data_IF_586806378685
#
_entry.id   IF_586806378685
#
_cell.length_a   1.000
_cell.length_b   1.000
_cell.length_c   1.000
_cell.angle_alpha   90.00
_cell.angle_beta   90.00
_cell.angle_gamma   90.00
#
_symmetry.space_group_name_H-M   'P 1'
#
loop_
_entity.id
_entity.type
_entity.pdbx_description
1 polymer ?
#
# COMPACT_ATOMS: atom_id res chain seq x y z
N UNK A 1 -59.88 -44.26 -9.88
CA UNK A 1 -58.36 -43.58 -10.45
C UNK A 1 -57.03 -43.81 -9.07
N UNK A 2 -57.00 -45.18 -9.85
CA UNK A 2 -55.43 -45.59 -8.91
C UNK A 2 -54.34 -44.66 -9.20
N UNK A 3 -53.81 -43.55 -8.19
CA UNK A 3 -52.82 -43.04 -8.24
C UNK A 3 -51.33 -43.62 -8.44
N UNK A 4 -50.53 -43.60 -8.82
CA UNK A 4 -49.19 -44.62 -8.48
C UNK A 4 -48.71 -44.27 -7.08
N UNK A 5 -48.77 -44.87 -6.28
CA UNK A 5 -47.86 -44.75 -5.07
C UNK A 5 -46.57 -45.09 -5.03
N UNK A 6 -45.64 -44.84 -4.43
CA UNK A 6 -43.95 -44.79 -4.62
C UNK A 6 -44.07 -46.10 -3.09
N UNK A 7 -43.73 -46.85 -3.28
CA UNK A 7 -43.76 -48.09 -2.45
C UNK A 7 -42.09 -47.73 -1.61
N UNK A 8 -41.13 -47.47 -2.88
CA UNK A 8 -39.69 -47.73 -2.31
C UNK A 8 -38.88 -46.94 -3.11
N UNK A 9 -37.84 -46.08 -2.45
CA UNK A 9 -36.85 -45.51 -3.57
C UNK A 9 -35.56 -45.75 -2.87
N UNK A 10 -34.57 -45.69 -4.13
CA UNK A 10 -33.11 -45.92 -3.64
C UNK A 10 -32.24 -45.18 -4.40
N UNK A 11 -31.13 -44.42 -3.59
CA UNK A 11 -30.68 -43.80 -4.51
C UNK A 11 -29.81 -44.74 -5.65
N UNK A 12 -29.97 -44.52 -6.53
CA UNK A 12 -28.84 -45.18 -8.11
C UNK A 12 -28.33 -43.89 -8.70
N UNK A 13 -27.21 -44.37 -9.02
CA UNK A 13 -26.19 -42.93 -9.56
C UNK A 13 -25.65 -43.59 -10.68
N UNK A 14 -26.19 -42.66 -11.81
CA UNK A 14 -25.24 -43.04 -13.50
C UNK A 14 -24.04 -42.12 -13.17
N UNK A 15 -23.11 -42.70 -13.66
CA UNK A 15 -22.04 -42.06 -13.57
C UNK A 15 -21.00 -41.70 -15.15
N UNK A 16 -20.48 -40.71 -15.53
CA UNK A 16 -19.99 -40.85 -16.83
C UNK A 16 -17.99 -40.67 -16.21
N UNK A 17 -17.24 -41.35 -16.66
CA UNK A 17 -15.56 -41.28 -16.28
C UNK A 17 -15.01 -40.23 -17.44
N UNK A 18 -15.74 -40.00 -18.53
CA UNK A 18 -15.22 -39.05 -19.49
C UNK A 18 -15.54 -37.52 -18.97
N UNK A 19 -16.76 -37.84 -18.51
CA UNK A 19 -17.41 -36.24 -17.83
C UNK A 19 -16.02 -35.74 -16.25
N UNK A 20 -15.63 -36.98 -15.89
CA UNK A 20 -15.46 -36.57 -14.35
C UNK A 20 -13.50 -35.89 -15.09
N UNK A 21 -12.98 -36.39 -16.07
CA UNK A 21 -11.53 -35.34 -16.27
C UNK A 21 -12.37 -33.89 -16.80
N UNK A 22 -13.19 -33.80 -17.54
CA UNK A 22 -13.75 -32.77 -18.31
C UNK A 22 -14.00 -31.55 -17.26
N UNK A 23 -14.40 -32.18 -15.48
CA UNK A 23 -14.77 -30.70 -14.91
C UNK A 23 -13.63 -30.97 -13.80
N UNK A 24 -12.67 -31.22 -14.33
CA UNK A 24 -11.48 -30.82 -13.15
C UNK A 24 -9.91 -30.86 -14.43
N UNK A 25 -10.64 -29.70 -14.85
CA UNK A 25 -9.50 -29.03 -16.37
C UNK A 25 -8.13 -29.19 -15.62
N UNK A 26 -7.76 -28.42 -14.71
CA UNK A 26 -6.22 -28.31 -13.69
C UNK A 26 -5.81 -29.93 -13.42
N UNK A 27 -6.50 -30.67 -13.14
CA UNK A 27 -5.81 -31.94 -12.88
C UNK A 27 -6.75 -33.55 -13.06
N UNK A 28 -7.01 -33.54 -14.55
CA UNK A 28 -7.53 -34.38 -15.08
C UNK A 28 -7.32 -35.75 -14.65
N UNK A 29 -6.43 -36.54 -14.70
CA UNK A 29 -5.92 -37.61 -14.52
C UNK A 29 -5.97 -38.35 -13.44
N UNK A 30 -5.75 -37.24 -11.92
CA UNK A 30 -6.15 -37.30 -10.53
C UNK A 30 -7.17 -37.14 -10.70
N UNK A 31 -8.23 -36.67 -11.16
CA UNK A 31 -9.40 -36.86 -10.61
C UNK A 31 -10.25 -38.19 -11.77
N UNK A 32 -9.82 -38.44 -12.70
CA UNK A 32 -10.03 -40.12 -13.21
C UNK A 32 -9.47 -40.69 -11.98
N UNK A 33 -8.64 -41.39 -11.65
CA UNK A 33 -7.94 -42.12 -11.14
C UNK A 33 -8.74 -41.88 -9.55
N UNK A 34 -9.13 -41.05 -8.64
CA UNK A 34 -9.33 -40.90 -7.87
C UNK A 34 -11.17 -40.85 -7.42
N UNK A 35 -11.61 -40.80 -8.86
CA UNK A 35 -12.57 -40.94 -8.73
C UNK A 35 -13.83 -41.83 -7.81
N UNK A 36 -14.48 -42.10 -7.14
CA UNK A 36 -15.13 -42.89 -6.78
C UNK A 36 -15.74 -44.36 -7.77
N UNK A 37 -15.64 -43.67 -8.97
CA UNK A 37 -16.64 -44.42 -9.84
C UNK A 37 -15.71 -45.81 -10.51
N UNK A 38 -14.61 -45.64 -9.84
CA UNK A 38 -13.52 -46.80 -10.48
C UNK A 38 -13.09 -46.33 -12.13
N UNK A 39 -13.07 -45.16 -12.30
CA UNK A 39 -12.50 -44.93 -13.37
C UNK A 39 -10.96 -45.26 -13.67
N UNK A 40 -10.68 -45.49 -14.95
CA UNK A 40 -9.07 -45.15 -15.26
C UNK A 40 -8.31 -44.28 -16.44
N UNK A 41 -7.20 -44.16 -16.33
CA UNK A 41 -6.82 -42.95 -17.18
C UNK A 41 -5.90 -43.04 -17.89
N UNK A 42 -5.91 -43.09 -19.34
CA UNK A 42 -5.19 -43.47 -20.41
C UNK A 42 -3.84 -42.10 -20.75
N UNK A 43 -3.12 -41.63 -20.84
CA UNK A 43 -2.45 -40.87 -20.55
C UNK A 43 -1.65 -40.32 -22.11
N UNK A 44 -1.68 -41.27 -23.21
CA UNK A 44 -1.21 -40.73 -24.46
C UNK A 44 -2.99 -40.57 -25.19
N UNK A 45 -3.86 -41.01 -24.92
CA UNK A 45 -5.13 -40.80 -25.25
C UNK A 45 -5.59 -39.61 -24.41
N UNK A 46 -5.01 -39.20 -23.73
CA UNK A 46 -5.83 -38.09 -22.80
C UNK A 46 -7.26 -38.13 -22.23
N UNK A 47 -7.29 -39.20 -21.77
CA UNK A 47 -9.38 -39.67 -22.00
C UNK A 47 -9.09 -40.33 -20.43
N UNK A 48 -10.83 -40.40 -19.78
CA UNK A 48 -11.05 -41.13 -18.73
C UNK A 48 -12.32 -42.28 -19.24
N UNK A 49 -11.58 -43.13 -19.00
CA UNK A 49 -12.29 -44.31 -19.49
C UNK A 49 -13.07 -45.36 -18.07
N UNK A 50 -13.95 -45.93 -18.65
CA UNK A 50 -14.66 -47.06 -17.84
C UNK A 50 -14.15 -48.82 -18.25
N UNK A 51 -13.84 -49.15 -17.09
CA UNK A 51 -13.53 -50.57 -17.38
C UNK A 51 -12.18 -50.60 -18.05
N UNK A 52 -12.25 -51.87 -18.59
CA UNK A 52 -10.49 -52.55 -19.30
C UNK A 52 -9.13 -51.75 -19.12
N UNK A 53 -8.76 -52.07 -20.33
CA UNK A 53 -7.78 -51.26 -20.75
C UNK A 53 -7.48 -50.27 -21.42
N UNK A 54 -6.87 -49.03 -21.53
CA UNK A 54 -6.76 -48.58 -22.24
C UNK A 54 -6.57 -48.81 -24.03
N UNK A 55 -6.93 -47.96 -24.34
CA UNK A 55 -6.99 -48.58 -26.47
C UNK A 55 -5.52 -48.41 -26.77
N UNK A 56 -5.22 -49.32 -27.83
CA UNK A 56 -3.70 -49.65 -28.45
C UNK A 56 -2.53 -50.16 -27.46
N UNK A 57 -2.85 -50.56 -26.91
CA UNK A 57 -1.76 -50.91 -25.96
C UNK A 57 -0.75 -50.04 -25.12
N UNK A 58 -1.59 -49.03 -24.66
CA UNK A 58 -1.33 -47.74 -24.47
C UNK A 58 -1.13 -47.74 -22.61
N UNK A 59 -0.24 -47.59 -21.76
CA UNK A 59 -0.21 -47.62 -20.13
C UNK A 59 -1.49 -47.16 -19.55
N UNK A 60 -2.24 -48.12 -18.86
CA UNK A 60 -3.37 -47.85 -18.35
C UNK A 60 -2.90 -47.25 -16.90
N UNK A 61 -3.13 -46.06 -16.39
CA UNK A 61 -3.63 -46.06 -14.76
C UNK A 61 -4.67 -46.11 -14.37
N UNK A 62 -4.20 -47.21 -13.47
CA UNK A 62 -5.75 -47.76 -12.80
C UNK A 62 -5.96 -46.96 -11.92
N UNK A 63 -7.31 -47.22 -11.30
CA UNK A 63 -8.21 -46.03 -9.95
C UNK A 63 -7.48 -46.36 -9.07
N UNK A 64 -7.78 -45.91 -8.14
CA UNK A 64 -6.62 -46.02 -6.59
C UNK A 64 -7.45 -47.24 -5.68
N UNK A 65 -8.55 -47.25 -6.29
CA UNK A 65 -9.43 -48.76 -5.84
C UNK A 65 -9.29 -49.94 -6.41
N UNK A 66 -8.77 -49.97 -7.46
CA UNK A 66 -8.53 -51.34 -8.55
C UNK A 66 -7.29 -52.59 -8.39
N UNK A 67 -8.46 -53.77 -7.78
CA UNK A 67 -7.26 -54.91 -7.74
C UNK A 67 -6.54 -55.38 -9.01
N UNK A 68 -6.10 -54.65 -9.44
CA UNK A 68 -5.32 -54.95 -11.07
C UNK A 68 -3.90 -54.96 -10.63
N UNK A 69 -2.88 -55.35 -10.87
CA UNK A 69 -1.06 -55.60 -10.62
C UNK A 69 -0.65 -54.79 -11.91
N UNK A 70 -1.08 -53.21 -11.59
CA UNK A 70 -0.64 -52.26 -12.78
C UNK A 70 -0.52 -50.80 -11.80
N UNK A 71 0.24 -49.83 -12.75
CA UNK A 71 0.39 -48.76 -12.27
C UNK A 71 -1.24 -47.90 -12.00
N UNK A 72 -1.08 -47.93 -10.31
CA UNK A 72 -2.78 -47.47 -10.02
C UNK A 72 -2.34 -45.66 -8.80
N UNK A 73 -3.92 -45.05 -9.06
CA UNK A 73 -3.90 -44.34 -8.04
C UNK A 73 -3.26 -42.69 -8.76
N UNK A 74 -3.45 -41.32 -8.15
CA UNK A 74 -2.90 -40.12 -8.63
C UNK A 74 -1.31 -39.74 -8.40
N UNK A 75 -0.65 -40.75 -7.60
CA UNK A 75 1.10 -40.62 -7.79
C UNK A 75 1.62 -40.95 -8.90
N UNK A 76 0.92 -41.58 -9.79
CA UNK A 76 1.47 -42.24 -11.07
C UNK A 76 0.97 -41.36 -12.36
N UNK A 77 0.28 -40.35 -11.94
CA UNK A 77 -0.64 -39.31 -13.00
C UNK A 77 0.82 -38.61 -13.67
N UNK A 78 0.26 -38.24 -14.77
CA UNK A 78 1.75 -37.43 -15.23
C UNK A 78 1.00 -35.51 -14.44
N UNK A 79 2.21 -35.35 -14.50
CA UNK A 79 1.68 -34.20 -12.92
C UNK A 79 2.96 -33.32 -13.21
N UNK A 80 2.79 -31.95 -12.88
CA UNK A 80 3.46 -30.84 -12.44
C UNK A 80 3.52 -30.71 -10.65
N UNK A 81 4.83 -30.33 -10.20
CA UNK A 81 5.23 -29.72 -8.55
C UNK A 81 5.45 -28.96 -9.09
N UNK A 82 6.47 -28.04 -8.26
CA UNK A 82 6.89 -26.87 -7.43
C UNK A 82 7.55 -26.40 -8.73
N UNK A 83 7.69 -24.88 -8.65
CA UNK A 83 8.56 -24.18 -9.68
C UNK A 83 9.81 -24.75 -8.68
N UNK A 84 11.52 -24.78 -9.46
CA UNK A 84 12.52 -25.28 -9.42
C UNK A 84 13.29 -24.02 -9.45
N UNK A 85 13.35 -23.77 -8.02
CA UNK A 85 14.73 -22.51 -8.12
C UNK A 85 13.90 -21.24 -7.34
N UNK A 86 13.77 -20.05 -7.81
CA UNK A 86 13.24 -19.67 -7.74
C UNK A 86 11.63 -18.57 -8.34
N UNK A 87 11.06 -18.61 -7.74
CA UNK A 87 9.24 -18.34 -8.20
C UNK A 87 9.62 -17.11 -8.78
N UNK A 88 10.41 -16.16 -8.47
CA UNK A 88 10.53 -14.58 -8.73
C UNK A 88 10.79 -14.53 -10.15
N UNK A 89 9.88 -13.74 -11.22
CA UNK A 89 10.21 -13.75 -12.08
C UNK A 89 10.37 -12.27 -12.99
N UNK A 90 11.60 -11.61 -13.23
CA UNK A 90 11.55 -10.28 -13.57
C UNK A 90 11.28 -9.82 -14.80
N UNK A 91 10.14 -8.75 -14.96
CA UNK A 91 9.95 -7.96 -15.97
C UNK A 91 11.02 -8.09 -17.11
N UNK A 92 10.41 -8.05 -18.37
CA UNK A 92 11.44 -7.83 -19.50
C UNK A 92 12.95 -8.49 -19.13
N UNK A 93 13.03 -9.16 -18.47
CA UNK A 93 14.52 -10.02 -18.48
C UNK A 93 13.87 -11.43 -19.49
N UNK A 94 14.78 -12.08 -20.21
CA UNK A 94 14.91 -13.40 -21.21
C UNK A 94 14.72 -14.34 -19.47
N UNK A 95 13.96 -15.07 -19.01
CA UNK A 95 14.10 -16.33 -18.02
C UNK A 95 13.49 -17.53 -18.54
N UNK A 96 14.40 -18.47 -18.23
CA UNK A 96 13.66 -20.03 -18.42
C UNK A 96 13.27 -20.06 -17.26
N UNK A 97 12.30 -21.16 -17.37
CA UNK A 97 11.09 -21.68 -16.09
C UNK A 97 11.29 -23.18 -15.89
N UNK A 98 12.10 -23.58 -14.90
CA UNK A 98 12.12 -25.19 -14.23
C UNK A 98 11.09 -25.36 -13.46
N UNK A 99 9.90 -26.22 -13.89
CA UNK A 99 8.71 -26.96 -13.71
C UNK A 99 9.55 -28.68 -12.95
N UNK A 100 9.23 -28.59 -11.55
CA UNK A 100 9.07 -29.91 -11.11
C UNK A 100 7.89 -31.13 -12.23
N UNK A 101 8.64 -32.18 -12.73
CA UNK A 101 7.39 -32.70 -13.23
C UNK A 101 7.32 -34.08 -13.32
N UNK A 102 6.64 -34.87 -12.84
CA UNK A 102 6.66 -36.15 -12.93
C UNK A 102 5.74 -37.01 -13.66
N UNK A 103 6.42 -38.36 -14.00
CA UNK A 103 5.45 -39.44 -15.36
C UNK A 103 5.32 -38.86 -16.46
N UNK A 104 6.33 -37.99 -16.86
CA UNK A 104 5.82 -37.60 -18.58
C UNK A 104 6.71 -38.19 -19.11
N UNK A 105 6.66 -39.31 -18.97
CA UNK A 105 7.41 -40.39 -19.68
C UNK A 105 6.06 -41.19 -20.28
N UNK A 106 4.61 -41.28 -19.76
CA UNK A 106 3.84 -42.18 -19.78
C UNK A 106 3.14 -41.53 -20.87
N UNK A 107 3.45 -40.07 -21.34
CA UNK A 107 2.87 -39.46 -22.36
C UNK A 107 2.94 -40.02 -23.77
N UNK A 108 4.20 -40.60 -23.88
CA UNK A 108 4.72 -41.38 -25.02
C UNK A 108 6.03 -41.13 -25.92
N UNK A 109 6.08 -41.86 -26.57
CA UNK A 109 8.04 -41.58 -26.89
C UNK A 109 7.62 -41.77 -29.01
N UNK A 110 7.56 -40.52 -29.51
CA UNK A 110 8.07 -39.25 -29.32
C UNK A 110 7.22 -38.70 -28.36
N UNK A 111 8.06 -37.62 -27.13
CA UNK A 111 6.76 -36.71 -26.46
C UNK A 111 6.45 -35.67 -27.12
N UNK A 112 4.96 -35.90 -26.68
CA UNK A 112 4.10 -34.85 -27.74
C UNK A 112 4.40 -33.19 -27.34
N UNK A 113 3.89 -32.52 -28.12
CA UNK A 113 4.40 -30.98 -28.00
C UNK A 113 3.59 -30.59 -26.66
N UNK A 114 4.62 -29.83 -25.69
CA UNK A 114 4.31 -29.29 -24.23
C UNK A 114 4.34 -27.89 -24.64
N UNK A 115 3.64 -26.99 -23.96
CA UNK A 115 3.72 -25.89 -23.72
C UNK A 115 3.31 -25.54 -22.30
N UNK A 116 4.44 -24.28 -21.47
CA UNK A 116 3.97 -23.87 -20.59
C UNK A 116 3.16 -22.50 -20.75
N UNK A 117 2.27 -22.47 -20.05
CA UNK A 117 0.81 -21.67 -20.30
C UNK A 117 1.23 -20.30 -19.12
N UNK A 118 1.01 -19.45 -19.39
CA UNK A 118 1.41 -18.41 -17.96
C UNK A 118 0.21 -17.57 -18.15
N UNK A 119 -0.64 -16.92 -16.91
CA UNK A 119 -1.65 -16.19 -17.01
C UNK A 119 -1.40 -14.64 -16.59
N UNK A 120 -0.90 -13.82 -17.52
CA UNK A 120 -0.56 -12.84 -16.83
C UNK A 120 -1.19 -11.25 -17.47
N UNK A 121 -2.09 -10.97 -16.47
CA UNK A 121 -2.82 -9.90 -16.29
C UNK A 121 -4.41 -10.73 -17.00
N UNK A 122 -4.48 -9.51 -18.09
CA UNK A 122 -5.37 -10.30 -19.11
C UNK A 122 -5.02 -11.08 -20.11
N UNK A 123 -4.11 -11.37 -20.43
CA UNK A 123 -3.78 -12.13 -21.26
C UNK A 123 -2.85 -13.73 -21.31
N UNK A 124 -2.58 -14.28 -21.96
CA UNK A 124 -1.63 -15.78 -22.15
C UNK A 124 -0.46 -15.93 -22.47
N UNK A 125 0.60 -16.26 -21.90
CA UNK A 125 2.02 -16.41 -22.68
C UNK A 125 2.06 -17.94 -22.67
N UNK A 126 2.13 -18.19 -23.46
CA UNK A 126 2.52 -20.00 -24.02
C UNK A 126 4.22 -19.51 -24.63
N UNK A 127 4.60 -20.48 -23.84
CA UNK A 127 6.11 -20.94 -24.50
C UNK A 127 6.81 -22.10 -24.65
N UNK A 128 7.16 -22.94 -25.39
CA UNK A 128 7.15 -24.51 -25.61
C UNK A 128 7.73 -24.72 -24.20
N UNK A 129 7.74 -26.37 -24.18
CA UNK A 129 8.71 -26.43 -23.16
C UNK A 129 9.00 -28.05 -23.27
N UNK A 130 10.09 -28.49 -22.76
CA UNK A 130 10.72 -29.17 -23.05
C UNK A 130 11.63 -30.46 -21.56
N UNK A 131 11.76 -31.64 -22.05
CA UNK A 131 12.10 -32.03 -20.81
C UNK A 131 13.26 -31.84 -20.62
N UNK A 132 13.78 -31.15 -19.26
CA UNK A 132 15.15 -30.75 -18.74
C UNK A 132 15.70 -31.02 -17.76
N UNK A 133 15.88 -32.67 -17.95
CA UNK A 133 16.12 -33.67 -17.20
C UNK A 133 15.58 -34.56 -16.33
N UNK A 134 15.94 -35.04 -15.52
CA UNK A 134 14.97 -36.42 -14.62
C UNK A 134 14.08 -35.28 -13.86
N UNK A 135 12.73 -35.40 -13.43
CA UNK A 135 11.89 -34.90 -12.25
C UNK A 135 11.32 -33.54 -12.97
N UNK A 136 11.89 -33.18 -14.42
CA UNK A 136 12.19 -31.39 -14.73
C UNK A 136 11.68 -31.22 -15.96
N UNK A 137 10.85 -30.22 -16.04
CA UNK A 137 10.15 -29.79 -17.45
C UNK A 137 10.41 -28.42 -17.12
N UNK A 138 11.68 -27.88 -18.63
CA UNK A 138 12.34 -26.69 -18.84
C UNK A 138 10.91 -25.91 -19.99
N UNK A 139 10.39 -24.87 -19.24
CA UNK A 139 9.54 -24.07 -20.30
C UNK A 139 10.79 -22.96 -20.78
N UNK A 140 11.05 -23.03 -22.47
CA UNK A 140 11.82 -21.56 -22.97
C UNK A 140 11.86 -20.63 -22.28
N UNK A 141 12.99 -19.61 -23.10
CA UNK A 141 13.36 -18.66 -22.80
C UNK A 141 12.20 -17.31 -22.64
N UNK A 142 11.13 -16.68 -22.04
CA UNK A 142 10.72 -15.24 -22.39
C UNK A 142 10.82 -14.53 -21.84
N UNK A 143 10.88 -12.84 -21.94
CA UNK A 143 10.89 -11.83 -21.11
C UNK A 143 9.21 -11.54 -21.41
N UNK A 144 8.28 -11.54 -19.83
CA UNK A 144 7.05 -11.47 -19.37
C UNK A 144 7.07 -10.08 -19.26
N UNK A 145 5.46 -9.37 -19.47
CA UNK A 145 5.36 -8.32 -19.33
C UNK A 145 4.19 -8.25 -18.76
N UNK A 146 3.67 -7.65 -18.13
CA UNK A 146 2.02 -7.55 -17.60
C UNK A 146 1.41 -5.87 -17.36
N UNK A 147 2.35 -5.25 -17.63
CA UNK A 147 1.89 -3.66 -18.58
C UNK A 147 0.76 -2.77 -16.91
N UNK A 148 0.81 -3.45 -15.92
CA UNK A 148 0.50 -2.89 -14.90
C UNK A 148 0.88 -1.98 -14.07
N UNK A 149 0.52 -0.99 -13.31
CA UNK A 149 1.31 -0.17 -12.44
C UNK A 149 1.43 -0.52 -10.84
N UNK A 150 1.61 -2.05 -10.76
CA UNK A 150 1.38 -2.65 -9.78
C UNK A 150 2.91 -3.53 -9.46
N UNK A 151 3.46 -3.56 -8.45
CA UNK A 151 4.91 -3.69 -8.46
C UNK A 151 5.11 -5.16 -8.49
N UNK A 152 4.01 -6.00 -8.83
CA UNK A 152 4.08 -7.60 -8.39
C UNK A 152 2.74 -8.11 -9.18
N UNK A 153 2.84 -9.06 -9.61
CA UNK A 153 1.56 -9.87 -10.04
C UNK A 153 2.02 -11.65 -9.53
N UNK A 154 0.89 -12.20 -9.04
CA UNK A 154 0.98 -13.55 -9.44
C UNK A 154 0.07 -14.11 -10.11
N UNK A 155 1.21 -14.59 -11.13
CA UNK A 155 0.57 -15.43 -12.53
C UNK A 155 0.47 -17.08 -12.07
N UNK A 156 -0.46 -17.51 -12.70
CA UNK A 156 -0.93 -19.18 -12.48
C UNK A 156 -0.03 -19.90 -13.45
N UNK A 157 0.92 -21.20 -13.80
CA UNK A 157 1.11 -21.86 -14.58
C UNK A 157 0.42 -23.00 -14.29
N UNK A 158 0.21 -23.69 -15.73
CA UNK A 158 -0.04 -24.78 -16.24
C UNK A 158 0.77 -25.10 -17.80
N UNK A 159 0.57 -26.44 -17.77
CA UNK A 159 1.34 -26.91 -18.92
C UNK A 159 -0.10 -27.45 -19.52
N UNK A 160 0.03 -27.59 -21.07
CA UNK A 160 -0.57 -28.17 -22.23
C UNK A 160 0.35 -29.00 -22.67
N UNK A 161 -0.77 -29.97 -23.37
CA UNK A 161 -0.03 -31.45 -24.01
C UNK A 161 -0.95 -30.98 -25.23
N UNK A 162 -0.23 -31.16 -26.27
CA UNK A 162 -0.63 -30.87 -27.45
C UNK A 162 -1.48 -29.59 -27.89
N UNK A 163 -2.90 -29.24 -28.15
CA UNK A 163 -3.63 -28.07 -28.35
C UNK A 163 -4.68 -27.52 -27.01
N UNK A 164 -4.85 -28.79 -26.82
CA UNK A 164 -6.40 -28.52 -25.40
C UNK A 164 -6.31 -29.19 -24.27
N UNK A 165 -4.81 -29.98 -23.99
CA UNK A 165 -5.35 -30.78 -23.04
C UNK A 165 -4.25 -30.49 -21.58
N UNK A 166 -4.69 -30.34 -20.76
CA UNK A 166 -3.65 -29.96 -19.41
C UNK A 166 -3.04 -31.49 -18.67
N UNK A 167 -1.93 -30.80 -18.08
CA UNK A 167 -1.15 -32.00 -17.47
C UNK A 167 -1.79 -31.46 -16.13
N UNK A 168 -1.75 -32.58 -14.94
CA UNK A 168 -2.16 -32.07 -13.85
C UNK A 168 -1.24 -31.41 -13.32
N UNK A 169 -1.85 -30.29 -12.54
CA UNK A 169 -1.14 -28.90 -11.94
C UNK A 169 -1.97 -29.20 -10.41
N UNK A 170 -0.49 -29.05 -9.30
CA UNK A 170 -1.17 -28.26 -8.14
C UNK A 170 -2.19 -27.28 -8.33
N UNK A 171 -3.41 -27.14 -6.83
CA UNK A 171 -3.57 -25.82 -6.64
C UNK A 171 -2.43 -24.78 -6.47
N UNK A 172 -2.69 -24.00 -7.06
CA UNK A 172 -1.98 -22.47 -6.44
C UNK A 172 -0.23 -22.73 -7.45
N UNK A 173 -0.42 -23.55 -8.07
CA UNK A 173 1.03 -23.56 -9.00
C UNK A 173 1.46 -21.67 -9.39
N UNK A 174 2.17 -21.44 -9.01
CA UNK A 174 2.21 -19.70 -9.62
C UNK A 174 3.96 -19.56 -9.73
N UNK A 175 3.87 -18.23 -10.66
CA UNK A 175 5.35 -17.47 -10.32
C UNK A 175 4.25 -15.99 -9.73
N UNK A 176 5.89 -15.09 -9.18
CA UNK A 176 5.39 -13.73 -8.87
C UNK A 176 6.73 -13.11 -10.26
N UNK A 177 5.55 -12.52 -10.65
CA UNK A 177 6.17 -11.28 -11.57
C UNK A 177 6.47 -10.32 -10.88
N UNK A 178 7.72 -9.50 -11.32
CA UNK A 178 7.65 -8.24 -10.49
C UNK A 178 8.60 -7.10 -11.59
N UNK A 179 8.31 -6.25 -11.00
CA UNK A 179 9.31 -5.06 -11.86
C UNK A 179 9.82 -3.99 -11.27
N UNK A 180 11.10 -3.44 -11.15
CA UNK A 180 11.88 -3.22 -10.38
C UNK A 180 11.47 -1.87 -10.92
N UNK A 181 11.07 -1.18 -11.69
CA UNK A 181 10.68 0.20 -12.15
C UNK A 181 9.41 1.07 -11.56
N UNK A 182 8.79 -0.17 -11.01
CA UNK A 182 7.17 0.39 -9.99
C UNK A 182 7.52 0.67 -8.70
N UNK A 183 7.35 1.61 -7.84
CA UNK A 183 7.56 2.17 -6.62
C UNK A 183 9.35 2.42 -6.30
N UNK A 184 9.67 2.36 -7.15
CA UNK A 184 11.25 3.02 -6.68
C UNK A 184 12.06 3.65 -7.94
N UNK A 185 11.01 5.47 -7.53
CA UNK A 185 11.45 6.40 -8.12
C UNK A 185 12.69 7.04 -8.29
N UNK A 186 13.36 6.72 -7.06
CA UNK A 186 14.97 7.02 -6.35
C UNK A 186 15.86 5.83 -6.77
N UNK A 187 17.53 6.22 -6.41
CA UNK A 187 18.59 5.55 -6.20
C UNK A 187 18.10 4.68 -5.25
N UNK A 188 18.07 5.55 -4.16
CA UNK A 188 18.27 4.99 -2.63
C UNK A 188 16.47 3.94 -2.25
N UNK A 189 15.67 4.08 -2.94
CA UNK A 189 14.67 3.26 -3.26
C UNK A 189 14.76 1.65 -3.79
N UNK A 190 15.59 2.56 -5.27
CA UNK A 190 16.04 0.93 -5.68
C UNK A 190 16.91 0.13 -5.31
N UNK A 191 18.17 1.02 -4.29
CA UNK A 191 19.04 -0.15 -3.49
C UNK A 191 18.51 -0.82 -2.60
N UNK A 192 17.68 -0.30 -1.35
CA UNK A 192 16.62 -1.01 -0.75
C UNK A 192 15.70 -1.54 -1.09
N UNK A 193 15.84 -2.27 -2.34
CA UNK A 193 15.43 -3.30 -2.71
C UNK A 193 15.72 -4.45 -2.11
N UNK A 194 14.97 -6.02 -1.77
CA UNK A 194 15.95 -7.20 -1.70
C UNK A 194 16.67 -7.16 -2.46
N UNK A 195 17.74 -7.77 -2.17
CA UNK A 195 18.55 -8.28 -3.32
C UNK A 195 18.19 -9.59 -3.80
N UNK A 196 17.11 -9.99 -3.19
CA UNK A 196 16.70 -11.50 -4.27
C UNK A 196 15.67 -11.14 -5.42
N UNK A 197 15.85 -9.51 -5.35
CA UNK A 197 14.86 -9.12 -6.79
C UNK A 197 16.16 -8.73 -7.61
N UNK A 198 16.99 -8.56 -7.25
CA UNK A 198 18.26 -7.94 -8.31
C UNK A 198 17.79 -6.36 -8.86
N UNK A 199 17.34 -6.14 -7.96
CA UNK A 199 16.86 -4.81 -8.56
C UNK A 199 18.32 -3.92 -8.66
N UNK A 200 18.57 -2.99 -9.79
CA UNK A 200 19.72 -1.86 -9.46
C UNK A 200 19.62 -0.69 -10.31
N UNK A 201 19.68 0.79 -9.63
CA UNK A 201 19.74 1.71 -9.94
C UNK A 201 20.82 1.52 -11.36
N UNK A 202 20.31 1.79 -12.28
CA UNK A 202 20.42 2.15 -13.89
C UNK A 202 19.69 3.49 -14.34
N UNK A 203 20.50 5.02 -14.32
CA UNK A 203 19.91 6.29 -14.30
C UNK A 203 19.24 6.52 -15.78
N UNK A 204 18.36 6.75 -15.78
CA UNK A 204 17.21 7.74 -15.03
C UNK A 204 16.43 6.70 -14.09
N UNK A 205 16.48 5.45 -14.42
CA UNK A 205 15.32 4.13 -13.26
C UNK A 205 15.97 3.45 -12.78
N UNK A 206 14.99 2.34 -11.92
CA UNK A 206 15.39 1.50 -11.23
C UNK A 206 14.90 0.00 -12.57
N UNK A 207 16.00 -0.57 -12.49
CA UNK A 207 15.69 -2.35 -13.13
C UNK A 207 16.29 -3.25 -12.80
N UNK A 208 16.11 -4.71 -13.49
CA UNK A 208 16.80 -5.34 -12.88
C UNK A 208 17.99 -5.51 -13.51
N UNK A 209 19.54 -5.94 -12.74
CA UNK A 209 20.87 -6.09 -12.89
C UNK A 209 21.53 -6.29 -14.56
N UNK A 210 20.50 -7.16 -15.01
CA UNK A 210 20.57 -7.65 -16.15
C UNK A 210 20.54 -6.83 -17.65
N UNK A 211 19.17 -6.00 -17.55
CA UNK A 211 18.95 -5.22 -18.26
C UNK A 211 19.94 -3.86 -18.67
N UNK A 212 20.61 -3.66 -17.05
CA UNK A 212 21.55 -2.32 -16.82
C UNK A 212 23.06 -2.72 -17.83
N UNK A 213 22.94 -1.67 -18.56
CA UNK A 213 24.21 -2.09 -19.35
C UNK A 213 25.86 -1.98 -18.74
N UNK A 214 26.87 -2.56 -19.03
CA UNK A 214 27.91 -2.45 -17.95
C UNK A 214 28.73 -1.21 -17.75
N UNK A 215 28.92 -0.82 -16.35
CA UNK A 215 29.08 0.58 -16.02
C UNK A 215 28.07 1.57 -16.19
N UNK A 216 26.73 1.08 -16.56
CA UNK A 216 25.54 1.94 -16.27
C UNK A 216 24.91 2.41 -14.99
N UNK A 217 24.75 1.40 -14.12
CA UNK A 217 25.42 1.79 -12.85
C UNK A 217 25.80 2.76 -11.91
N UNK A 218 25.83 3.79 -10.89
CA UNK A 218 26.47 4.48 -10.78
C UNK A 218 27.37 3.90 -9.08
N UNK A 219 28.52 4.26 -8.88
CA UNK A 219 29.01 3.36 -7.40
C UNK A 219 27.90 3.84 -6.14
N UNK A 220 28.10 4.76 -6.17
CA UNK A 220 26.90 5.90 -5.03
C UNK A 220 25.29 6.40 -5.41
N UNK A 221 24.37 6.53 -4.73
CA UNK A 221 23.31 6.94 -5.02
C UNK A 221 23.79 8.90 -5.08
N UNK A 222 22.99 9.62 -5.45
CA UNK A 222 23.04 11.47 -5.31
C UNK A 222 22.56 11.57 -3.94
N UNK A 223 23.45 13.02 -4.26
CA UNK A 223 22.64 13.63 -2.74
C UNK A 223 21.55 13.98 -2.27
N UNK A 224 21.06 14.07 -1.46
CA UNK A 224 19.58 13.96 -0.84
C UNK A 224 19.22 14.77 -1.34
N UNK A 225 17.83 14.73 -1.93
CA UNK A 225 17.11 16.20 -2.29
C UNK A 225 15.75 16.89 -1.38
N UNK A 226 15.89 17.70 -0.86
CA UNK A 226 14.42 17.75 -0.06
C UNK A 226 13.31 18.72 -0.92
N UNK A 227 12.47 18.12 -0.81
CA UNK A 227 11.67 18.58 -1.75
C UNK A 227 10.81 19.82 -0.91
N UNK A 228 10.07 20.02 0.36
CA UNK A 228 9.34 20.32 1.06
C UNK A 228 10.03 20.03 2.57
N UNK A 229 9.66 21.16 3.67
CA UNK A 229 9.61 20.95 5.10
C UNK A 229 8.55 21.74 4.85
N UNK A 230 8.13 20.95 6.31
CA UNK A 230 6.48 21.74 7.34
C UNK A 230 6.38 21.10 8.49
N UNK A 231 6.39 21.56 9.36
CA UNK A 231 5.80 23.40 9.03
C UNK A 231 7.19 23.70 8.77
N UNK A 232 6.66 25.40 8.75
CA UNK A 232 8.16 26.22 8.25
C UNK A 232 8.82 27.03 9.96
N UNK A 233 7.56 27.20 10.41
CA UNK A 233 8.18 27.85 12.07
C UNK A 233 7.66 27.41 13.19
N UNK A 234 8.29 27.50 14.27
CA UNK A 234 7.78 26.89 15.78
C UNK A 234 8.08 27.31 17.20
N UNK A 235 8.09 27.20 17.96
CA UNK A 235 8.16 28.05 19.33
C UNK A 235 9.90 27.83 19.43
N UNK A 236 10.37 28.46 19.68
CA UNK A 236 11.82 28.89 20.49
C UNK A 236 12.46 26.93 21.32
N UNK A 237 10.98 27.24 22.28
CA UNK A 237 11.14 26.10 23.33
C UNK A 237 11.02 24.39 22.64
N UNK A 238 11.06 24.40 21.17
CA UNK A 238 11.17 23.33 20.34
C UNK A 238 10.27 22.01 20.47
N UNK A 239 9.82 20.90 20.41
CA UNK A 239 9.55 19.91 20.59
C UNK A 239 8.08 19.57 19.47
N UNK A 240 8.04 20.24 18.43
CA UNK A 240 7.33 20.25 17.75
C UNK A 240 7.65 18.65 16.59
N UNK A 241 6.99 18.38 15.56
CA UNK A 241 7.54 17.52 14.91
C UNK A 241 7.60 17.88 13.28
N UNK A 242 9.06 17.67 13.02
CA UNK A 242 8.62 18.45 11.49
C UNK A 242 8.90 17.67 10.58
N UNK A 243 8.36 17.59 9.46
CA UNK A 243 8.29 16.77 8.24
C UNK A 243 9.05 17.46 7.19
N UNK A 244 9.96 16.46 6.76
CA UNK A 244 11.10 16.63 5.47
C UNK A 244 10.53 15.41 4.72
N UNK A 245 10.12 15.92 3.35
CA UNK A 245 10.02 15.30 2.58
C UNK A 245 11.16 15.14 1.33
N UNK A 246 11.08 14.16 0.16
CA UNK A 246 11.77 14.34 -0.47
C UNK A 246 12.66 13.40 -1.51
N UNK A 247 14.06 12.90 -2.25
CA UNK A 247 14.57 11.69 -3.15
C UNK A 247 16.04 11.48 -2.23
N UNK A 248 15.88 10.33 -2.31
CA UNK A 248 17.15 9.86 -1.64
C UNK A 248 17.99 10.01 -0.16
N UNK A 249 16.96 10.24 0.34
CA UNK A 249 16.97 10.22 1.93
C UNK A 249 17.20 9.14 2.51
N UNK A 250 18.10 8.28 2.64
CA UNK A 250 18.81 7.24 2.71
C UNK A 250 18.44 6.17 2.00
N UNK A 251 19.07 4.85 2.52
CA UNK A 251 18.58 3.60 2.04
C UNK A 251 17.91 2.42 3.24
N UNK A 252 17.82 2.93 4.45
CA UNK A 252 17.69 2.77 5.13
C UNK A 252 17.73 3.97 6.45
N UNK A 253 16.59 3.88 7.79
CA UNK A 253 16.80 4.58 8.75
C UNK A 253 18.24 5.27 9.60
N UNK A 254 19.41 4.30 9.40
CA UNK A 254 20.63 4.20 10.29
C UNK A 254 21.57 5.43 9.46
N UNK A 255 21.38 5.15 8.01
CA UNK A 255 21.73 6.88 7.26
C UNK A 255 21.57 7.75 7.16
N UNK A 256 20.44 8.14 8.21
CA UNK A 256 19.91 9.91 8.33
C UNK A 256 20.17 9.31 10.11
N UNK A 257 19.62 8.80 10.58
CA UNK A 257 19.40 8.61 12.66
C UNK A 257 20.35 9.64 13.66
N UNK A 258 21.20 10.40 12.89
CA UNK A 258 22.21 11.47 13.67
C UNK A 258 22.96 12.19 12.70
N UNK A 259 21.96 12.57 11.57
CA UNK A 259 23.12 13.27 10.54
C UNK A 259 21.92 14.65 10.10
N UNK A 260 20.50 14.38 10.83
CA UNK A 260 19.45 15.50 10.58
C UNK A 260 19.92 17.23 11.36
N UNK A 261 20.00 17.97 10.30
CA UNK A 261 20.17 19.06 11.01
C UNK A 261 18.84 20.16 10.73
N UNK A 262 18.38 20.96 12.06
CA UNK A 262 17.25 22.24 11.48
C UNK A 262 18.02 23.36 12.09
N UNK A 263 18.16 24.54 11.00
CA UNK A 263 18.61 25.70 11.30
C UNK A 263 20.28 25.53 11.87
N UNK A 264 20.49 24.56 11.68
CA UNK A 264 21.91 24.15 12.33
C UNK A 264 21.95 23.93 13.35
N UNK A 265 20.94 23.05 14.37
CA UNK A 265 20.68 22.23 15.68
C UNK A 265 20.29 20.37 15.28
N UNK A 266 20.94 20.05 15.98
CA UNK A 266 20.74 18.60 15.76
C UNK A 266 18.92 18.50 15.50
N UNK A 267 18.33 17.64 14.75
CA UNK A 267 16.97 16.77 15.33
C UNK A 267 17.06 15.50 14.95
N UNK A 268 16.55 14.81 16.00
CA UNK A 268 16.30 13.64 16.00
C UNK A 268 15.58 13.10 15.14
N UNK A 269 15.63 11.85 13.96
CA UNK A 269 14.41 11.29 13.32
C UNK A 269 13.70 10.33 14.20
N UNK A 270 12.09 10.01 13.96
CA UNK A 270 11.67 8.98 14.67
C UNK A 270 11.63 7.77 13.62
N UNK A 271 12.09 6.67 14.28
CA UNK A 271 11.98 5.45 13.33
C UNK A 271 10.85 4.94 12.97
N UNK A 272 9.42 5.62 13.50
CA UNK A 272 8.56 4.92 13.37
C UNK A 272 7.48 5.60 12.24
N UNK A 273 8.27 7.09 12.15
CA UNK A 273 7.67 7.51 10.85
C UNK A 273 8.19 7.99 9.87
N UNK A 274 9.24 6.93 9.95
CA UNK A 274 10.45 7.52 8.51
C UNK A 274 9.80 6.91 7.18
N UNK A 275 9.78 7.15 6.08
CA UNK A 275 9.58 6.97 4.93
C UNK A 275 11.00 6.50 3.89
N UNK A 276 11.07 4.81 3.70
CA UNK A 276 12.26 5.35 3.11
C UNK A 276 12.60 5.69 2.28
N UNK A 277 13.45 6.57 1.80
CA UNK A 277 14.05 7.41 1.48
C UNK A 277 13.05 8.75 0.40
N UNK A 278 11.99 8.70 1.20
CA UNK A 278 10.81 10.20 0.86
C UNK A 278 10.45 10.79 1.91
N UNK A 279 10.78 10.34 3.46
CA UNK A 279 10.07 11.47 4.35
C UNK A 279 10.64 11.04 5.42
N UNK A 280 11.26 11.94 5.95
CA UNK A 280 12.39 11.85 7.29
C UNK A 280 11.26 12.61 8.32
N UNK A 281 10.68 12.28 9.46
CA UNK A 281 9.74 13.25 10.97
C UNK A 281 10.98 13.45 11.89
N UNK A 282 10.87 13.98 12.42
CA UNK A 282 11.73 15.05 13.37
C UNK A 282 11.75 15.52 14.54
N UNK A 283 12.06 15.56 15.77
CA UNK A 283 11.59 16.62 16.66
C UNK A 283 12.50 18.04 16.74
N UNK A 284 11.95 19.07 16.63
CA UNK A 284 12.57 19.97 16.62
C UNK A 284 13.33 20.28 17.66
N UNK A 285 14.89 20.62 18.03
CA UNK A 285 15.02 20.89 19.20
C UNK A 285 15.09 22.25 19.85
N UNK A 286 15.16 22.65 21.34
CA UNK A 286 14.80 23.85 21.42
C UNK A 286 16.22 25.02 20.92
N UNK A 287 15.74 26.27 20.56
CA UNK A 287 16.53 27.29 20.20
C UNK A 287 16.52 28.94 20.40
N UNK A 288 17.24 29.88 20.07
CA UNK A 288 17.23 31.00 20.69
C UNK A 288 15.86 31.29 19.64
N UNK A 289 15.15 32.51 20.10
CA UNK A 289 14.06 33.04 19.21
C UNK A 289 14.53 33.75 18.30
N UNK A 290 14.22 33.83 16.80
CA UNK A 290 14.10 34.47 15.60
C UNK A 290 15.56 33.91 14.94
N UNK A 291 16.18 32.75 15.68
CA UNK A 291 17.10 31.80 14.58
C UNK A 291 16.18 31.54 13.67
N UNK A 292 16.61 31.26 12.41
CA UNK A 292 16.40 31.16 10.77
C UNK A 292 17.29 30.33 10.27
N UNK A 293 16.81 29.22 9.82
CA UNK A 293 17.97 28.46 8.47
C UNK A 293 17.53 26.91 7.78
N UNK A 294 18.21 26.76 6.94
CA UNK A 294 18.15 25.72 6.12
C UNK A 294 18.05 24.05 7.25
N UNK A 295 16.90 23.09 6.49
CA UNK A 295 17.20 21.86 6.92
C UNK A 295 18.44 20.80 5.90
N UNK A 296 18.79 19.85 6.73
CA UNK A 296 20.02 19.56 6.28
C UNK A 296 20.10 18.39 6.49
N UNK A 297 20.61 17.00 5.57
CA UNK A 297 20.16 15.76 5.76
C UNK A 297 21.58 15.51 4.44
N UNK A 298 22.27 14.64 5.54
CA UNK A 298 23.31 14.00 5.06
C UNK A 298 22.99 12.51 5.10
N UNK A 299 23.82 11.68 3.80
CA UNK A 299 23.23 10.28 3.49
C UNK A 299 24.43 9.61 3.72
N UNK A 300 25.57 9.02 4.52
CA UNK A 300 26.39 8.52 4.38
C UNK A 300 28.20 9.68 4.22
N UNK A 301 28.59 9.31 2.90
CA UNK A 301 29.93 10.32 2.63
C UNK A 301 29.39 11.05 1.72
N UNK A 302 28.22 11.35 1.29
CA UNK A 302 27.66 12.37 0.47
C UNK A 302 27.22 13.32 0.79
N UNK A 303 27.27 14.45 -0.22
CA UNK A 303 27.18 15.64 0.26
C UNK A 303 26.09 16.22 0.98
N UNK A 304 25.66 16.26 2.33
CA UNK A 304 24.33 17.21 2.57
C UNK A 304 23.37 17.67 1.59
N UNK A 305 22.05 16.85 1.36
CA UNK A 305 21.23 17.74 1.01
C UNK A 305 20.45 18.70 1.62
N UNK A 306 20.23 20.39 1.26
CA UNK A 306 19.89 21.11 1.56
C UNK A 306 18.67 21.80 1.41
N UNK A 307 17.88 22.59 2.32
CA UNK A 307 16.69 22.79 1.43
C UNK A 307 16.98 24.30 1.38
N UNK A 308 15.53 24.52 0.11
CA UNK A 308 15.62 25.90 0.00
C UNK A 308 14.69 26.75 1.05
N UNK A 309 13.63 26.07 1.27
CA UNK A 309 13.12 26.61 2.26
C UNK A 309 13.89 26.58 4.28
N UNK A 310 13.48 27.80 4.63
CA UNK A 310 13.80 28.18 6.17
C UNK A 310 13.40 27.44 7.17
N UNK A 311 13.18 27.10 8.47
CA UNK A 311 12.96 26.61 9.18
C UNK A 311 13.09 28.29 10.31
N UNK A 312 12.16 28.26 11.00
CA UNK A 312 12.25 29.60 11.49
C UNK A 312 11.72 29.73 13.26
N UNK A 313 12.64 29.79 14.13
CA UNK A 313 11.96 29.81 15.62
C UNK A 313 11.76 31.35 16.18
N UNK A 314 10.02 31.16 15.99
CA UNK A 314 9.04 31.97 16.12
C UNK A 314 8.73 32.33 17.58
N UNK A 315 8.59 33.28 18.63
CA UNK A 315 8.05 33.51 19.52
C UNK A 315 6.79 34.21 19.59
N UNK A 316 5.60 33.42 19.12
CA UNK A 316 4.20 34.24 18.82
C UNK A 316 3.64 35.33 20.32
N UNK A 317 3.43 35.94 20.05
CA UNK A 317 3.21 37.70 21.19
C UNK A 317 1.27 37.76 20.83
N UNK A 318 0.86 37.74 22.23
CA UNK A 318 -0.81 37.95 21.94
C UNK A 318 -0.95 39.32 22.90
N UNK A 319 -1.17 40.27 21.99
CA UNK A 319 -1.29 41.86 22.32
C UNK A 319 -2.65 42.25 22.52
N UNK A 320 -3.48 41.95 21.75
CA UNK A 320 -4.96 42.14 22.04
C UNK A 320 -6.35 41.23 21.54
N UNK A 321 -7.36 41.26 22.61
CA UNK A 321 -8.22 40.92 22.68
C UNK A 321 -9.53 41.54 21.94
N UNK A 322 -10.55 41.34 21.34
CA UNK A 322 -11.58 42.54 20.61
C UNK A 322 -13.03 41.20 20.15
N UNK A 323 -13.93 41.65 20.90
CA UNK A 323 -14.35 42.03 21.74
C UNK A 323 -13.98 41.54 23.01
N UNK A 324 -13.85 42.08 24.40
CA UNK A 324 -13.64 41.70 25.59
C UNK A 324 -14.60 40.77 26.25
N UNK A 325 -15.90 41.18 25.72
CA UNK A 325 -17.25 40.74 26.70
C UNK A 325 -18.31 40.36 25.36
N UNK A 326 -18.98 39.52 26.28
CA UNK A 326 -19.94 38.50 25.56
C UNK A 326 -21.09 37.71 26.27
N UNK A 327 -22.24 36.99 25.72
CA UNK A 327 -22.94 36.29 26.34
C UNK A 327 -22.45 34.81 26.91
N UNK A 328 -22.80 34.34 28.35
CA UNK A 328 -22.65 32.89 28.63
C UNK A 328 -23.11 31.86 27.60
N UNK A 329 -23.69 32.11 26.67
CA UNK A 329 -24.45 31.57 26.23
C UNK A 329 -23.06 30.78 24.76
N UNK A 330 -21.94 31.72 24.77
CA UNK A 330 -20.92 31.86 23.57
C UNK A 330 -21.59 32.35 22.43
N UNK A 331 -20.78 31.79 21.77
CA UNK A 331 -20.94 32.30 20.10
C UNK A 331 -20.62 33.54 19.76
N UNK A 332 -19.92 34.54 20.48
CA UNK A 332 -18.86 36.05 20.07
C UNK A 332 -17.68 35.71 19.44
N UNK A 333 -18.09 36.09 18.49
CA UNK A 333 -16.45 36.49 17.44
C UNK A 333 -15.76 36.91 18.10
N UNK A 334 -14.73 36.43 18.30
CA UNK A 334 -13.29 37.21 19.25
C UNK A 334 -11.91 36.80 18.17
N UNK A 335 -11.92 38.23 17.77
CA UNK A 335 -10.06 38.44 17.23
C UNK A 335 -9.27 38.93 18.38
N UNK A 336 -8.34 38.13 17.94
CA UNK A 336 -6.80 38.32 19.24
C UNK A 336 -5.85 38.71 17.73
N UNK A 337 -5.25 39.84 18.11
CA UNK A 337 -3.89 40.68 17.44
C UNK A 337 -2.53 40.08 18.21
N UNK A 338 -1.49 40.05 17.42
CA UNK A 338 -0.26 39.78 17.91
C UNK A 338 0.61 39.64 16.78
N UNK A 339 1.57 39.08 17.37
CA UNK A 339 3.03 39.26 15.88
C UNK A 339 3.04 36.97 16.46
N UNK A 340 3.23 36.79 14.71
CA UNK A 340 3.63 35.46 14.89
C UNK A 340 2.61 34.48 14.66
N UNK A 341 1.67 34.83 15.02
CA UNK A 341 0.13 33.93 15.25
C UNK A 341 0.44 32.70 14.69
N UNK A 342 0.87 32.36 13.45
CA UNK A 342 0.84 31.86 12.30
C UNK A 342 1.79 30.10 12.66
N UNK A 343 2.68 30.39 13.64
CA UNK A 343 3.49 29.43 14.28
C UNK A 343 3.32 28.07 14.52
N UNK A 344 4.24 27.36 14.00
CA UNK A 344 3.83 25.67 13.78
C UNK A 344 2.32 25.40 13.21
N UNK A 345 2.50 24.13 13.02
CA UNK A 345 0.70 23.42 12.56
C UNK A 345 -0.14 23.47 13.58
N UNK A 346 -0.44 23.49 14.41
CA UNK A 346 -1.07 23.08 15.94
C UNK A 346 -1.45 24.52 16.56
N UNK A 347 -2.40 24.75 16.29
CA UNK A 347 -2.68 26.84 17.06
C UNK A 347 -4.02 26.49 17.81
N UNK A 348 -4.22 26.12 19.12
CA UNK A 348 -5.53 26.31 19.93
C UNK A 348 -5.98 27.23 20.62
N UNK A 349 -7.04 27.37 20.92
CA UNK A 349 -7.30 29.10 21.55
C UNK A 349 -8.21 28.66 22.87
N UNK A 350 -7.93 29.75 23.67
CA UNK A 350 -8.62 28.69 25.01
C UNK A 350 -9.25 29.95 25.93
N UNK A 351 -10.40 30.49 26.27
CA UNK A 351 -10.88 31.81 27.07
C UNK A 351 -11.37 30.58 28.12
N UNK A 352 -10.57 31.15 29.23
CA UNK A 352 -10.22 29.90 30.39
C UNK A 352 -10.31 28.52 29.84
N UNK A 353 -10.70 27.64 30.61
CA UNK A 353 -10.92 26.63 30.35
C UNK A 353 -11.31 25.57 29.08
N UNK A 354 -12.45 26.66 28.53
CA UNK A 354 -13.31 26.65 27.64
C UNK A 354 -12.76 27.17 25.80
N UNK A 355 -12.20 25.56 25.06
CA UNK A 355 -12.03 26.02 23.37
C UNK A 355 -12.59 27.09 22.79
N UNK A 356 -11.97 28.09 22.10
CA UNK A 356 -12.49 28.81 21.13
C UNK A 356 -12.39 28.53 20.08
N UNK A 357 -13.32 27.96 19.71
CA UNK A 357 -13.05 27.74 18.07
C UNK A 357 -12.79 28.41 16.89
N UNK A 358 -11.75 28.25 16.13
CA UNK A 358 -11.04 28.96 14.73
C UNK A 358 -12.31 28.93 14.02
N UNK A 359 -11.86 30.19 13.31
CA UNK A 359 -13.04 30.28 12.14
C UNK A 359 -12.47 30.19 10.62
N UNK A 360 -10.94 31.32 11.31
CA UNK A 360 -10.10 31.14 9.79
C UNK A 360 -9.04 30.49 9.98
N UNK A 361 -8.06 30.21 9.19
CA UNK A 361 -6.86 29.48 9.81
C UNK A 361 -5.76 30.66 10.30
N UNK A 362 -4.97 30.31 11.21
CA UNK A 362 -4.06 31.36 11.86
C UNK A 362 -3.29 32.04 10.77
N UNK A 363 -3.30 33.49 10.91
CA UNK A 363 -2.74 34.46 10.17
C UNK A 363 -1.51 35.08 11.06
N UNK A 364 -0.57 35.53 10.25
CA UNK A 364 0.81 35.81 11.12
C UNK A 364 0.65 36.86 12.54
N UNK A 365 -0.85 37.98 11.72
CA UNK A 365 -0.88 39.06 12.94
C UNK A 365 -2.42 38.84 13.97
N UNK A 366 -3.28 37.65 13.62
CA UNK A 366 -4.54 37.73 13.97
C UNK A 366 -4.69 35.79 13.94
N UNK A 367 -5.64 36.14 14.97
CA UNK A 367 -6.46 34.33 15.58
C UNK A 367 -8.19 34.99 15.81
N UNK A 368 -8.75 34.85 14.90
CA UNK A 368 -10.51 34.44 14.99
C UNK A 368 -11.08 33.78 15.54
N UNK A 369 -12.22 33.46 16.42
CA UNK A 369 -12.63 32.18 17.09
C UNK A 369 -13.54 32.70 17.46
N UNK A 370 -14.44 31.75 17.83
CA UNK A 370 -15.89 31.94 18.39
C UNK A 370 -16.20 31.19 19.79
N UNK A 371 -16.32 32.04 20.72
CA UNK A 371 -16.47 31.49 22.01
C UNK A 371 -17.46 30.46 22.03
N UNK A 372 -16.96 29.65 23.14
CA UNK A 372 -18.25 28.66 23.69
C UNK A 372 -18.79 28.73 25.07
N UNK A 373 -19.73 28.35 24.96
CA UNK A 373 -21.01 28.67 26.45
C UNK A 373 -20.14 28.22 27.45
N UNK A 374 -20.10 29.32 28.50
CA UNK A 374 -19.26 29.29 29.46
C UNK A 374 -20.04 29.78 30.86
N UNK A 375 -18.95 30.39 31.91
CA UNK A 375 -19.95 30.91 33.13
C UNK A 375 -19.28 32.42 33.33
N UNK A 376 -20.50 32.69 34.19
CA UNK A 376 -20.20 34.41 34.37
C UNK A 376 -18.76 34.58 34.91
N UNK A 377 -18.56 35.80 34.17
CA UNK A 377 -16.64 36.34 34.92
C UNK A 377 -16.25 36.26 34.03
N UNK A 378 -14.86 36.44 34.39
CA UNK A 378 -13.61 36.68 33.73
C UNK A 378 -12.72 35.20 33.18
N UNK A 379 -12.52 34.95 32.28
CA UNK A 379 -12.01 33.73 31.20
C UNK A 379 -10.37 34.20 31.03
N UNK A 380 -9.44 33.97 31.33
CA UNK A 380 -8.27 34.30 30.79
C UNK A 380 -7.97 33.95 29.61
N UNK A 381 -7.34 34.85 28.49
CA UNK A 381 -7.05 34.38 27.18
C UNK A 381 -5.49 33.28 27.13
N UNK A 382 -6.07 31.83 26.83
CA UNK A 382 -4.48 31.01 26.32
C UNK A 382 -4.35 30.83 25.18
N UNK A 383 -3.44 30.56 24.59
CA UNK A 383 -3.08 30.65 22.91
C UNK A 383 -2.28 29.06 22.86
N UNK A 384 -2.48 27.79 22.69
CA UNK A 384 -1.55 26.92 22.37
C UNK A 384 -0.82 26.85 21.12
N UNK A 385 0.04 27.16 21.23
CA UNK A 385 1.58 26.72 19.88
C UNK A 385 1.82 25.77 19.83
N UNK A 386 1.62 24.21 19.52
CA UNK A 386 2.07 23.25 19.83
C UNK A 386 1.77 22.68 21.13
N UNK A 387 2.79 22.27 22.01
CA UNK A 387 3.05 22.46 23.26
C UNK A 387 3.27 23.68 24.10
N UNK A 388 3.12 24.19 23.20
CA UNK A 388 3.73 25.64 24.53
C UNK A 388 2.34 26.61 24.54
N UNK A 389 2.60 27.12 26.01
CA UNK A 389 0.95 28.09 25.58
C UNK A 389 1.94 29.48 26.21
N UNK A 390 1.15 30.43 25.12
CA UNK A 390 1.29 32.03 25.58
C UNK A 390 -0.26 32.40 26.28
N UNK A 391 -0.10 33.79 26.72
CA UNK A 391 -0.82 34.42 27.50
C UNK A 391 -0.85 35.74 26.74
N UNK A 392 -2.08 36.85 26.95
CA UNK A 392 -1.89 37.90 26.78
C UNK A 392 -0.92 39.31 27.21
N UNK A 393 -0.33 39.38 26.64
CA UNK A 393 0.52 40.88 27.33
C UNK A 393 -0.18 41.74 27.78
N UNK A 394 -0.06 42.09 29.05
CA UNK A 394 -0.49 43.14 29.78
C UNK A 394 -1.81 42.54 30.36
N UNK A 395 -1.94 40.97 30.42
CA UNK A 395 -2.72 40.39 31.07
C UNK A 395 -4.65 41.00 30.79
N UNK A 396 -5.46 40.02 31.74
CA UNK A 396 -6.58 39.92 31.49
C UNK A 396 -7.39 38.93 30.29
N UNK A 397 -8.89 39.33 30.38
CA UNK A 397 -9.01 37.99 29.12
C UNK A 397 -10.53 38.79 28.84
N UNK A 398 -11.35 37.56 28.08
CA UNK A 398 -12.78 37.56 27.55
C UNK A 398 -13.74 37.90 28.88
N UNK A 399 -14.57 38.48 29.14
CA UNK A 399 -15.81 38.41 30.46
C UNK A 399 -16.88 37.58 29.82
N UNK A 400 -17.49 36.56 30.34
CA UNK A 400 -18.48 36.08 30.16
C UNK A 400 -19.83 37.13 31.19
N UNK A 401 -20.69 37.72 30.24
CA UNK A 401 -22.39 38.50 30.89
C UNK A 401 -23.14 37.78 30.59
N UNK A 402 -24.49 38.28 31.63
CA UNK A 402 -25.64 37.15 31.36
C UNK A 402 -25.97 37.59 29.98
N UNK A 403 -26.65 36.25 29.52
CA UNK A 403 -27.31 36.12 27.66
C UNK A 403 -27.79 37.45 27.56
N UNK A 404 -28.61 38.39 27.20
CA UNK A 404 -29.18 39.43 26.55
C UNK A 404 -30.72 39.47 26.49
N UNK A 405 -31.46 40.22 27.20
CA UNK A 405 -33.20 39.79 27.46
C UNK A 405 -33.73 40.46 26.93
N UNK A 406 -34.60 40.39 25.83
CA UNK A 406 -35.20 41.15 24.83
C UNK A 406 -36.57 41.33 25.77
N UNK A 407 -36.69 43.05 25.90
CA UNK A 407 -37.97 42.71 26.89
C UNK A 407 -38.90 43.77 26.25
N UNK A 408 -38.87 44.23 25.05
CA UNK A 408 -39.51 44.92 23.93
C UNK A 408 -39.50 45.23 22.63
N UNK A 409 -40.21 44.73 21.76
CA UNK A 409 -39.29 45.39 20.21
C UNK A 409 -41.23 46.00 19.95
N UNK A 410 -41.19 46.90 19.21
CA UNK A 410 -42.47 47.71 18.73
C UNK A 410 -41.97 48.55 17.14
N UNK A 411 -42.27 48.38 16.20
CA UNK A 411 -43.87 47.27 16.00
C UNK A 411 -43.41 45.86 15.80
N UNK A 412 -44.56 45.57 16.23
CA UNK A 412 -45.01 44.09 16.04
C UNK A 412 -44.90 43.64 15.17
N UNK A 413 -45.27 43.70 14.58
CA UNK A 413 -45.60 43.55 12.99
C UNK A 413 -44.98 44.20 11.94
N UNK A 414 -44.64 43.79 11.09
CA UNK A 414 -43.40 44.23 9.24
C UNK A 414 -44.40 43.84 8.27
N UNK A 415 -44.04 44.47 6.66
CA UNK A 415 -44.95 44.18 5.40
C UNK A 415 -44.19 42.69 5.14
N UNK A 416 -44.74 42.57 4.19
CA UNK A 416 -44.29 41.00 3.99
C UNK A 416 -42.99 40.87 3.08
N UNK A 417 -42.71 41.83 2.47
CA UNK A 417 -41.29 42.35 1.85
C UNK A 417 -40.59 43.00 3.01
N UNK A 418 -40.36 43.18 4.23
CA UNK A 418 -39.68 43.37 5.02
C UNK A 418 -39.30 44.87 5.18
N UNK A 419 -38.37 45.61 5.70
CA UNK A 419 -37.95 46.72 5.54
C UNK A 419 -38.38 47.61 6.70
N UNK A 420 -39.45 47.24 7.14
CA UNK A 420 -39.44 48.35 8.62
C UNK A 420 -38.78 48.35 9.49
N UNK A 421 -38.39 49.05 10.20
CA UNK A 421 -37.52 49.78 11.13
C UNK A 421 -38.01 49.20 12.38
N UNK A 422 -37.54 48.16 13.70
CA UNK A 422 -38.40 48.09 14.89
C UNK A 422 -36.96 48.26 15.62
N UNK A 423 -37.64 49.40 16.79
CA UNK A 423 -36.79 49.16 17.97
C UNK A 423 -37.03 48.50 18.90
N UNK A 424 -36.06 47.52 19.34
CA UNK A 424 -35.97 46.63 20.50
C UNK A 424 -35.35 47.35 21.81
N UNK A 425 -35.57 47.28 23.01
CA UNK A 425 -35.03 47.05 24.56
C UNK A 425 -34.27 45.70 24.83
N UNK A 426 -33.26 45.76 24.99
CA UNK A 426 -32.29 44.46 25.42
C UNK A 426 -31.54 44.60 26.56
#
# INVERSE_FOLDING_TARGET
MFEDVLVVAVGFAFYDCSAVALLAPSAPCTACVSSPWGCHWCPRSHCCITGGSCPTGEVTIYNQNASVGGPRGSQVCPRLGAVKGSPLVPVGVEVTLDLEAHNLNLLGVPLPRLRCVLEVGRGLVEVEASPGGPYRLQCGPHAYDFGASAPQLRAPVYVTVGERWHLDTPSGLHVMLYDCSVGRPDCSRCRAASPALGCQWCPPGCQHHRLCPPGGAPPSCPAPFIHQVHPLSGPPEGGLLLTIAGSDLGQRFEDVAGTVRVAGRPCLPDPARYRLAAQIVCQVPPAEGGVSGPVEVAVGDQPPGVSIQHFTYQDPQLWELHPRIGPVAGGTQVTVTGEELATGPDVAVFLGDLPCSLVEPPAPGTLVCLTTGGTLGEAPLRVQFGKVLRHLTGGGGFHYAPNPNITWAWPRSSFCGGGRIIQAAV
#
